data_IF_016295409884
#
_entry.id   IF_016295409884
#
_cell.length_a   1.000
_cell.length_b   1.000
_cell.length_c   1.000
_cell.angle_alpha   90.00
_cell.angle_beta   90.00
_cell.angle_gamma   90.00
#
_symmetry.space_group_name_H-M   'P 1'
#
loop_
_entity.id
_entity.type
_entity.pdbx_description
1 polymer ?
#
# COMPACT_ATOMS: atom_id res chain seq x y z
N UNK A 1 -47.08 -54.54 -58.76
CA UNK A 1 -46.04 -54.85 -58.55
C UNK A 1 -45.17 -54.02 -57.85
N UNK A 2 -43.77 -54.83 -57.43
CA UNK A 2 -42.74 -54.23 -56.07
C UNK A 2 -42.25 -52.39 -56.72
N UNK A 3 -41.87 -51.87 -56.07
CA UNK A 3 -41.10 -51.61 -54.91
C UNK A 3 -40.64 -50.22 -54.35
N UNK A 4 -40.58 -49.41 -53.47
CA UNK A 4 -40.21 -49.86 -52.58
C UNK A 4 -40.09 -49.14 -51.17
N UNK A 5 -40.21 -49.06 -49.97
CA UNK A 5 -40.47 -48.49 -48.58
C UNK A 5 -38.92 -47.11 -48.46
N UNK A 6 -39.65 -46.61 -47.89
CA UNK A 6 -38.01 -45.08 -47.64
C UNK A 6 -38.53 -45.11 -46.13
N UNK A 7 -38.18 -45.69 -44.93
CA UNK A 7 -38.46 -45.27 -43.63
C UNK A 7 -37.65 -43.92 -43.09
N UNK A 8 -38.25 -43.27 -41.96
CA UNK A 8 -37.99 -41.94 -41.66
C UNK A 8 -36.90 -42.26 -40.39
N UNK A 9 -35.84 -41.92 -40.91
CA UNK A 9 -34.43 -41.76 -39.66
C UNK A 9 -34.82 -40.48 -38.63
N UNK A 10 -35.09 -40.53 -37.36
CA UNK A 10 -34.68 -39.52 -36.00
C UNK A 10 -33.63 -38.77 -36.20
N UNK A 11 -33.50 -37.88 -36.45
CA UNK A 11 -32.15 -36.64 -36.45
C UNK A 11 -31.95 -36.27 -35.65
N UNK A 12 -30.62 -36.78 -34.69
CA UNK A 12 -30.42 -36.54 -33.44
C UNK A 12 -29.18 -34.92 -33.98
N UNK A 13 -29.05 -33.79 -33.63
CA UNK A 13 -28.75 -32.52 -33.83
C UNK A 13 -27.26 -33.16 -32.70
N UNK A 14 -26.21 -33.27 -33.59
CA UNK A 14 -25.19 -33.30 -32.85
C UNK A 14 -24.27 -32.31 -33.04
N UNK A 15 -23.41 -31.76 -31.31
CA UNK A 15 -23.28 -30.58 -31.30
C UNK A 15 -21.74 -31.01 -31.25
N UNK A 16 -20.75 -30.08 -32.57
CA UNK A 16 -19.84 -29.96 -32.76
C UNK A 16 -18.59 -29.18 -31.48
N UNK A 17 -17.78 -29.80 -30.58
CA UNK A 17 -16.92 -29.12 -29.74
C UNK A 17 -15.50 -28.62 -30.61
N UNK A 18 -15.81 -26.85 -30.57
CA UNK A 18 -14.29 -26.40 -30.81
C UNK A 18 -13.26 -26.75 -29.61
N UNK A 19 -12.50 -27.53 -29.69
CA UNK A 19 -11.24 -27.45 -28.64
C UNK A 19 -10.40 -26.04 -28.99
N UNK A 20 -10.57 -25.04 -27.76
CA UNK A 20 -9.20 -24.33 -27.70
C UNK A 20 -8.16 -24.59 -27.43
N UNK A 21 -7.27 -23.87 -28.45
CA UNK A 21 -5.78 -24.35 -28.12
C UNK A 21 -5.37 -23.43 -26.90
N UNK A 22 -4.44 -24.63 -26.26
CA UNK A 22 -3.71 -23.44 -25.26
C UNK A 22 -2.87 -22.61 -25.06
N UNK A 23 -3.53 -21.59 -24.66
CA UNK A 23 -2.53 -20.18 -24.12
C UNK A 23 -1.00 -20.59 -23.91
N UNK A 24 -0.27 -20.39 -25.00
CA UNK A 24 1.30 -20.84 -24.71
C UNK A 24 1.71 -20.41 -23.23
N UNK A 25 1.68 -21.03 -22.11
CA UNK A 25 2.52 -20.62 -20.98
C UNK A 25 3.81 -19.68 -20.84
N UNK A 26 4.08 -18.61 -20.41
CA UNK A 26 5.64 -18.11 -21.16
C UNK A 26 6.52 -18.96 -19.81
N UNK A 27 7.20 -19.12 -20.47
CA UNK A 27 8.45 -19.99 -19.89
C UNK A 27 9.25 -19.99 -18.74
N UNK A 28 9.43 -20.83 -17.97
CA UNK A 28 9.67 -20.90 -16.77
C UNK A 28 10.51 -20.44 -16.10
N UNK A 29 11.27 -19.05 -16.52
CA UNK A 29 12.05 -18.23 -15.96
C UNK A 29 11.73 -17.09 -15.47
N UNK A 30 10.80 -16.47 -15.33
CA UNK A 30 9.87 -15.59 -15.14
C UNK A 30 9.39 -15.23 -14.12
N UNK A 31 9.62 -16.09 -12.95
CA UNK A 31 9.41 -16.09 -11.45
C UNK A 31 10.52 -15.24 -10.54
N UNK A 32 10.51 -14.01 -11.10
CA UNK A 32 10.85 -13.13 -10.18
C UNK A 32 10.33 -13.27 -8.85
N UNK A 33 11.12 -14.11 -8.05
CA UNK A 33 10.42 -15.16 -6.73
C UNK A 33 10.68 -13.72 -5.61
N UNK A 34 9.10 -13.51 -5.76
CA UNK A 34 8.34 -12.37 -4.56
C UNK A 34 9.01 -13.68 -2.80
N UNK A 35 10.45 -12.60 -2.39
CA UNK A 35 11.20 -12.94 -1.23
C UNK A 35 10.55 -11.94 -0.07
N UNK A 36 9.91 -13.12 0.99
CA UNK A 36 9.23 -12.74 2.03
C UNK A 36 10.25 -12.30 3.26
N UNK A 37 10.26 -11.17 3.31
CA UNK A 37 11.36 -10.54 4.68
C UNK A 37 10.74 -10.10 5.76
N UNK A 38 11.55 -10.69 6.72
CA UNK A 38 11.01 -10.39 8.29
C UNK A 38 11.40 -9.57 8.51
N UNK A 39 10.96 -8.50 9.30
CA UNK A 39 11.64 -7.62 10.21
C UNK A 39 10.89 -6.69 11.36
N UNK A 40 11.28 -6.19 12.20
CA UNK A 40 10.75 -5.92 13.28
C UNK A 40 10.31 -4.58 12.99
N UNK A 41 8.94 -4.61 13.91
CA UNK A 41 8.13 -3.11 13.82
C UNK A 41 7.83 -3.30 14.99
N UNK A 42 8.36 -2.36 16.15
CA UNK A 42 7.80 -2.30 17.38
C UNK A 42 8.07 -3.08 18.02
N UNK A 43 6.95 -4.17 18.87
CA UNK A 43 6.80 -5.33 19.37
C UNK A 43 6.63 -6.35 18.65
N UNK A 44 6.68 -6.44 17.21
CA UNK A 44 6.03 -7.53 15.99
C UNK A 44 7.26 -7.70 15.36
N UNK A 45 6.84 -8.87 14.57
CA UNK A 45 7.70 -9.40 13.22
C UNK A 45 6.73 -9.02 12.26
N UNK A 46 6.90 -8.09 11.57
CA UNK A 46 5.94 -8.13 10.23
C UNK A 46 6.95 -8.74 8.61
N UNK A 47 6.17 -9.22 8.05
CA UNK A 47 6.23 -9.65 6.97
C UNK A 47 6.36 -9.05 6.03
N UNK A 48 6.88 -8.50 5.00
CA UNK A 48 6.73 -7.83 3.53
C UNK A 48 7.07 -8.33 2.76
N UNK A 49 6.52 -8.51 1.43
CA UNK A 49 6.47 -9.30 0.29
C UNK A 49 7.33 -8.36 -1.11
N UNK A 50 8.17 -8.58 -1.42
CA UNK A 50 9.01 -7.69 -2.25
C UNK A 50 9.95 -8.72 -3.23
N UNK A 51 10.08 -8.42 -4.18
CA UNK A 51 11.07 -8.92 -5.17
C UNK A 51 12.05 -8.52 -4.77
N UNK A 52 13.11 -8.96 -5.00
CA UNK A 52 14.03 -9.36 -4.38
C UNK A 52 15.22 -8.56 -3.14
N UNK A 53 15.69 -7.49 -3.21
CA UNK A 53 16.68 -6.89 -2.02
C UNK A 53 15.03 -5.97 -1.53
N UNK A 54 15.11 -5.51 -0.22
CA UNK A 54 13.93 -4.71 0.23
C UNK A 54 14.89 -3.03 -0.17
N UNK A 55 14.17 -2.06 -0.73
CA UNK A 55 14.53 -1.04 -1.08
C UNK A 55 15.54 -0.15 -0.43
N UNK A 56 16.16 0.77 -0.64
CA UNK A 56 17.00 1.47 0.51
C UNK A 56 16.81 1.97 1.61
N UNK A 57 15.47 2.65 1.26
CA UNK A 57 14.79 3.75 1.83
C UNK A 57 13.68 3.00 3.27
N UNK A 58 13.40 1.21 3.10
CA UNK A 58 12.52 1.19 4.07
C UNK A 58 13.81 0.73 5.33
N UNK A 59 14.76 0.49 4.97
CA UNK A 59 15.82 0.20 6.28
C UNK A 59 15.47 1.40 7.33
N UNK A 60 15.67 2.50 6.33
CA UNK A 60 15.22 3.74 7.50
C UNK A 60 14.38 4.25 7.85
N UNK A 61 13.10 4.11 7.04
CA UNK A 61 11.93 4.09 8.10
C UNK A 61 11.50 3.18 9.07
N UNK A 62 11.75 1.80 8.63
CA UNK A 62 11.83 0.95 10.03
C UNK A 62 12.51 1.60 11.32
N UNK A 63 13.89 2.01 11.26
CA UNK A 63 14.70 2.81 12.24
C UNK A 63 14.04 3.76 12.77
N UNK A 64 13.31 4.84 11.81
CA UNK A 64 12.53 5.72 12.54
C UNK A 64 10.94 5.24 13.20
N UNK A 65 10.63 4.52 12.46
CA UNK A 65 8.95 3.57 12.86
C UNK A 65 9.47 3.13 14.87
N UNK A 66 10.58 2.44 14.66
CA UNK A 66 11.04 1.85 15.92
C UNK A 66 11.12 2.43 17.00
N UNK A 67 12.05 4.21 16.41
CA UNK A 67 12.27 4.93 17.10
C UNK A 67 11.02 5.37 18.11
N UNK A 68 9.80 5.49 17.21
CA UNK A 68 8.42 5.69 17.49
C UNK A 68 7.97 5.04 18.50
N UNK A 69 8.09 4.26 17.94
CA UNK A 69 7.36 2.96 19.16
C UNK A 69 8.38 2.70 20.38
N UNK A 70 9.28 3.02 20.95
CA UNK A 70 9.90 3.18 21.99
C UNK A 70 9.69 4.80 22.92
N UNK A 71 8.85 5.06 22.53
CA UNK A 71 8.45 6.25 23.29
C UNK A 71 7.77 6.11 24.49
N UNK A 72 8.03 6.12 25.94
CA UNK A 72 7.78 5.76 26.63
C UNK A 72 6.12 6.70 27.14
N UNK A 73 5.08 6.12 28.34
CA UNK A 73 4.55 7.15 28.68
C UNK A 73 4.92 8.34 28.58
N UNK A 74 4.02 9.63 28.42
CA UNK A 74 3.77 11.04 28.90
C UNK A 74 5.89 11.62 28.13
N UNK A 75 5.76 11.06 27.41
CA UNK A 75 7.05 11.51 26.45
C UNK A 75 7.62 12.84 26.16
N UNK A 76 6.56 13.65 26.25
CA UNK A 76 6.33 15.11 25.73
C UNK A 76 6.29 16.05 26.99
N UNK A 77 5.79 15.24 28.40
CA UNK A 77 5.68 15.90 29.55
C UNK A 77 4.29 16.20 29.73
N UNK A 78 2.99 15.94 28.96
CA UNK A 78 1.75 16.68 28.62
C UNK A 78 0.59 15.40 28.71
N UNK A 79 1.22 14.08 28.72
CA UNK A 79 0.89 13.11 29.09
C UNK A 79 0.18 11.92 27.61
N UNK A 80 1.32 12.22 26.89
CA UNK A 80 1.23 11.27 25.65
C UNK A 80 1.44 10.39 25.78
N UNK A 81 0.97 9.32 24.96
CA UNK A 81 -0.21 8.27 25.48
C UNK A 81 1.49 7.57 23.99
N UNK A 82 1.90 6.00 24.93
CA UNK A 82 2.85 5.47 23.63
C UNK A 82 1.98 5.28 22.15
N UNK A 83 2.35 5.11 21.14
CA UNK A 83 2.13 4.47 19.71
C UNK A 83 1.64 3.14 20.26
N UNK A 84 0.04 3.38 19.69
CA UNK A 84 -0.04 1.76 19.38
C UNK A 84 0.51 1.08 18.39
N UNK A 85 0.39 -0.40 18.54
CA UNK A 85 1.12 -1.35 17.69
C UNK A 85 0.81 -1.55 16.36
N UNK A 86 -0.73 -1.38 16.12
CA UNK A 86 -1.18 -1.63 15.25
C UNK A 86 -1.58 -0.47 14.06
N UNK A 87 -0.99 1.08 14.76
CA UNK A 87 -1.12 2.23 14.17
C UNK A 87 0.24 2.08 13.64
N UNK A 88 0.76 1.63 14.56
CA UNK A 88 2.37 1.54 13.56
C UNK A 88 2.75 0.56 12.57
N UNK A 89 1.99 -0.46 12.51
CA UNK A 89 1.74 -1.79 11.39
C UNK A 89 1.35 -1.05 10.25
N UNK A 90 -0.04 0.12 10.40
CA UNK A 90 -0.77 0.62 9.26
C UNK A 90 0.06 1.77 8.98
N UNK A 91 0.66 2.74 9.21
CA UNK A 91 1.82 3.38 8.90
C UNK A 91 2.78 2.80 8.15
N UNK A 92 3.30 2.13 8.37
CA UNK A 92 4.06 1.21 7.52
C UNK A 92 3.58 0.54 6.10
N UNK A 93 2.30 -0.15 6.40
CA UNK A 93 1.70 0.15 4.99
C UNK A 93 1.01 0.85 4.53
N UNK A 94 0.74 2.22 5.08
CA UNK A 94 0.45 3.11 3.49
C UNK A 94 1.90 3.74 3.62
N UNK A 95 3.30 3.64 4.20
CA UNK A 95 4.57 4.36 3.80
C UNK A 95 4.68 2.97 2.33
N UNK A 96 4.50 1.75 2.45
CA UNK A 96 5.16 0.59 1.50
C UNK A 96 4.21 1.45 0.19
N UNK A 97 2.99 2.01 0.37
CA UNK A 97 2.23 2.80 -1.32
C UNK A 97 3.14 4.05 -1.56
N UNK A 98 3.35 5.05 -0.62
CA UNK A 98 3.06 6.42 -0.83
C UNK A 98 5.11 6.50 -1.61
N UNK A 99 5.89 5.23 -0.74
CA UNK A 99 7.24 5.73 -0.88
C UNK A 99 8.00 5.08 -2.94
N UNK A 100 7.06 4.81 -3.12
CA UNK A 100 7.50 4.45 -4.85
C UNK A 100 7.45 5.34 -5.72
N UNK A 101 6.31 6.49 -4.86
CA UNK A 101 5.94 7.77 -5.73
C UNK A 101 7.00 8.99 -5.05
N UNK A 102 7.50 8.08 -4.09
CA UNK A 102 8.34 10.00 -2.87
C UNK A 102 10.01 9.45 -3.60
N UNK A 103 10.07 11.06 -3.62
CA UNK A 103 11.53 11.08 -4.07
C UNK A 103 12.56 11.19 -2.36
N UNK A 104 11.85 12.03 -1.51
CA UNK A 104 12.09 12.20 -0.01
C UNK A 104 11.73 11.64 0.87
N UNK A 105 12.19 11.16 1.95
CA UNK A 105 12.25 10.07 2.94
C UNK A 105 10.94 11.19 4.23
N UNK A 106 9.62 10.61 4.66
CA UNK A 106 8.88 11.48 5.22
C UNK A 106 9.67 11.74 7.15
N UNK A 107 9.41 12.28 7.58
CA UNK A 107 9.72 12.65 9.19
C UNK A 107 8.53 12.20 9.68
N UNK A 108 9.29 10.67 10.57
CA UNK A 108 8.45 10.35 11.35
C UNK A 108 8.10 10.78 12.24
N UNK A 109 6.66 11.04 13.36
CA UNK A 109 6.80 11.42 14.67
C UNK A 109 5.62 11.06 15.12
N UNK A 110 5.86 10.78 16.69
CA UNK A 110 4.62 10.19 17.66
C UNK A 110 3.77 11.23 17.70
N UNK A 111 2.07 10.89 17.19
CA UNK A 111 1.28 11.48 18.18
C UNK A 111 0.76 11.95 19.48
N UNK A 112 0.93 12.41 20.50
CA UNK A 112 0.48 12.54 21.71
C UNK A 112 -0.98 11.67 22.03
N UNK A 113 -1.48 11.35 20.51
CA UNK A 113 -2.92 10.41 21.64
C UNK A 113 -2.39 8.88 20.77
N UNK A 114 -1.00 8.78 20.83
CA UNK A 114 -0.98 6.83 20.29
C UNK A 114 -0.93 6.86 18.76
N UNK A 115 -0.96 7.70 18.19
CA UNK A 115 -0.72 7.64 16.26
C UNK A 115 0.47 8.67 16.05
N UNK A 116 1.01 8.02 14.78
CA UNK A 116 2.21 8.20 13.75
C UNK A 116 1.74 9.48 12.79
N UNK A 117 2.60 10.68 13.10
CA UNK A 117 2.37 12.07 11.72
C UNK A 117 3.42 11.13 10.57
N UNK A 118 3.24 11.31 9.53
CA UNK A 118 3.92 11.42 8.81
C UNK A 118 4.40 12.60 7.42
N UNK A 119 5.28 13.11 7.66
CA UNK A 119 5.42 14.59 6.95
C UNK A 119 6.02 14.76 5.80
N UNK A 120 6.02 15.10 4.77
CA UNK A 120 6.96 15.90 3.56
C UNK A 120 6.77 17.28 4.03
N UNK A 121 8.29 18.11 3.69
CA UNK A 121 8.10 19.48 3.77
C UNK A 121 9.55 20.12 3.14
N UNK A 122 9.33 20.52 2.21
CA UNK A 122 10.44 20.99 1.44
C UNK A 122 10.11 22.87 1.44
N UNK A 123 9.73 23.55 2.31
CA UNK A 123 9.52 24.73 2.64
C UNK A 123 8.77 25.67 2.13
N UNK A 124 8.29 25.14 1.30
CA UNK A 124 7.03 25.71 -0.11
C UNK A 124 6.12 25.15 0.11
N UNK A 125 5.88 23.63 0.07
CA UNK A 125 4.83 22.86 0.71
C UNK A 125 4.69 22.23 1.46
N UNK A 126 3.65 21.82 1.93
CA UNK A 126 3.47 20.59 2.86
C UNK A 126 2.79 19.33 3.20
N UNK A 127 2.89 17.87 2.82
CA UNK A 127 1.92 16.64 3.35
C UNK A 127 1.99 16.03 4.54
N UNK A 128 1.35 16.25 5.08
CA UNK A 128 1.02 15.40 6.49
C UNK A 128 0.32 14.40 6.51
N UNK A 129 0.35 13.39 6.97
CA UNK A 129 -0.76 11.96 6.92
C UNK A 129 -0.63 11.88 8.37
N UNK A 130 -1.37 11.75 9.21
CA UNK A 130 -1.81 11.77 10.37
C UNK A 130 -2.84 9.93 10.49
N UNK A 131 -1.81 8.78 10.80
CA UNK A 131 -2.84 7.62 11.14
C UNK A 131 -2.51 7.56 12.67
N UNK A 132 -4.12 7.67 12.99
CA UNK A 132 -4.79 8.27 14.31
C UNK A 132 -5.24 6.23 15.08
N UNK A 133 -5.16 5.34 14.03
CA UNK A 133 -5.57 4.46 14.07
C UNK A 133 -6.00 3.54 12.71
N UNK A 134 -6.04 1.99 12.66
CA UNK A 134 -5.75 1.46 11.33
C UNK A 134 -7.06 1.91 10.74
N UNK A 135 -6.87 2.27 9.12
CA UNK A 135 -7.65 2.50 8.55
C UNK A 135 -8.11 4.29 9.10
N UNK A 136 -7.77 4.72 9.88
CA UNK A 136 -8.13 6.27 10.53
C UNK A 136 -7.49 7.23 10.47
N UNK A 137 -7.29 8.41 9.93
CA UNK A 137 -6.56 9.39 10.04
C UNK A 137 -6.98 10.40 8.68
N UNK A 138 -6.26 11.53 9.14
CA UNK A 138 -6.38 12.82 7.83
C UNK A 138 -5.09 12.81 6.97
N UNK A 139 -5.00 13.60 6.07
CA UNK A 139 -4.06 14.13 4.99
C UNK A 139 -4.25 15.28 5.37
N UNK A 140 -3.49 16.04 4.83
CA UNK A 140 -3.44 17.62 5.22
C UNK A 140 -2.55 18.43 3.83
N UNK A 141 -2.88 19.27 3.22
CA UNK A 141 -1.93 19.37 2.41
C UNK A 141 -1.79 21.00 2.49
N UNK A 142 -0.44 21.60 2.27
CA UNK A 142 -0.40 22.91 1.98
C UNK A 142 0.69 23.80 1.29
N UNK A 143 0.51 24.59 0.12
CA UNK A 143 1.34 24.92 -0.52
C UNK A 143 1.39 26.71 -0.02
N UNK A 144 2.47 27.56 0.91
CA UNK A 144 2.74 28.82 0.85
C UNK A 144 2.83 29.73 0.15
N UNK A 145 3.05 29.52 -1.13
CA UNK A 145 3.33 30.54 -1.94
C UNK A 145 1.95 30.53 -2.90
N UNK A 146 1.29 29.59 -3.06
CA UNK A 146 -0.49 29.91 -3.24
C UNK A 146 -1.26 30.33 -2.23
N UNK A 147 -1.15 29.56 -1.36
CA UNK A 147 -1.61 29.80 -0.20
C UNK A 147 -2.79 29.02 0.17
N UNK A 148 -2.90 27.79 -0.98
CA UNK A 148 -3.70 26.71 -0.90
C UNK A 148 -3.55 25.90 0.12
N UNK A 149 -4.70 25.22 0.78
CA UNK A 149 -4.84 24.35 1.69
C UNK A 149 -5.68 23.32 1.58
N UNK A 150 -5.21 22.61 1.78
CA UNK A 150 -6.87 21.05 1.50
C UNK A 150 -6.38 19.81 3.30
N UNK A 151 -7.39 19.68 3.37
CA UNK A 151 -7.57 18.35 4.94
C UNK A 151 -8.51 17.62 3.98
N UNK A 152 -8.07 16.05 4.05
CA UNK A 152 -9.41 15.14 3.75
C UNK A 152 -9.31 14.14 4.62
N UNK A 153 -10.21 12.96 4.93
CA UNK A 153 -9.79 12.09 5.63
C UNK A 153 -8.64 10.87 4.70
N UNK A 154 -8.24 10.07 5.40
CA UNK A 154 -6.98 8.98 5.01
C UNK A 154 -7.49 8.03 4.79
N UNK A 155 -8.15 7.66 3.25
CA UNK A 155 -9.24 6.79 2.72
C UNK A 155 -8.25 5.20 2.37
N UNK A 156 -8.83 4.29 2.23
CA UNK A 156 -8.63 3.15 1.72
C UNK A 156 -8.04 3.49 0.30
N UNK A 157 -8.81 4.10 -0.87
CA UNK A 157 -7.87 4.79 -2.05
C UNK A 157 -6.79 6.09 -1.74
N UNK A 158 -5.76 5.14 -1.90
CA UNK A 158 -4.42 5.96 -1.66
C UNK A 158 -4.01 6.43 -2.96
N UNK A 159 -4.79 6.53 -3.88
CA UNK A 159 -4.52 7.27 -5.37
C UNK A 159 -4.36 8.66 -5.42
N UNK A 160 -5.12 9.38 -4.73
CA UNK A 160 -5.12 10.84 -4.37
C UNK A 160 -3.93 11.09 -3.88
N UNK A 161 -3.82 10.36 -2.77
CA UNK A 161 -2.33 10.97 -2.08
C UNK A 161 -1.28 10.54 -3.01
N UNK A 162 -1.00 9.65 -3.48
CA UNK A 162 0.43 8.95 -4.28
C UNK A 162 0.66 9.93 -5.38
N UNK A 163 -0.77 10.59 -6.11
CA UNK A 163 -0.21 11.75 -6.89
C UNK A 163 0.00 12.70 -6.28
N UNK A 164 -0.68 13.55 -5.40
CA UNK A 164 0.03 14.28 -4.17
C UNK A 164 1.49 13.98 -3.96
N UNK A 165 1.96 13.14 -3.81
CA UNK A 165 3.00 13.16 -3.24
C UNK A 165 4.53 12.87 -4.29
N UNK A 166 3.93 12.28 -5.28
CA UNK A 166 4.18 12.36 -6.68
C UNK A 166 4.53 13.87 -7.20
N UNK A 167 3.99 14.55 -7.15
CA UNK A 167 3.59 15.82 -7.80
C UNK A 167 4.61 16.78 -6.93
N UNK A 168 4.61 16.39 -5.74
CA UNK A 168 5.35 17.44 -4.48
C UNK A 168 6.80 17.59 -5.24
N UNK A 169 7.25 17.27 -6.23
CA UNK A 169 8.25 17.24 -6.03
C UNK A 169 8.55 18.44 -7.59
N UNK A 170 7.54 18.64 -8.30
CA UNK A 170 7.63 19.18 -9.39
C UNK A 170 7.80 20.58 -9.44
#
# INVERSE_FOLDING_TARGET
>A
MASAVKSRSDDATSLTETFLAPNPVPSSTAWESDTAHQVRLGKSLVRIEHVGNLPDWMREVLARLNQVARMPENWDTYGAVPVNQRTLEHSLLVLTKLMPASRYLPRILASTHGGVLLQWDDGRRELEISVDAPMRGSVYYTDHESGDEDEEQLSLDLKPVIQRVGSFWR
#
